data_IF_672230613418
#
_entry.id   IF_672230613418
#
_cell.length_a   1.000
_cell.length_b   1.000
_cell.length_c   1.000
_cell.angle_alpha   90.00
_cell.angle_beta   90.00
_cell.angle_gamma   90.00
#
_symmetry.space_group_name_H-M   'P 1'
#
loop_
_entity.id
_entity.type
_entity.pdbx_description
1 polymer ?
#
# COMPACT_ATOMS: atom_id res chain seq x y z
N UNK A 1 -12.52 -12.49 1.02
CA UNK A 1 -11.96 -11.67 1.93
C UNK A 1 -12.59 -10.79 0.86
N UNK A 2 -11.38 -9.12 1.22
CA UNK A 2 -11.80 -7.73 0.44
C UNK A 2 -10.72 -7.16 0.81
N UNK A 3 -10.86 -5.83 0.19
CA UNK A 3 -10.00 -5.35 0.22
C UNK A 3 -9.04 -4.68 1.46
N UNK A 4 -9.94 -4.25 2.37
CA UNK A 4 -9.58 -4.23 3.74
C UNK A 4 -9.59 -5.17 4.97
N UNK A 5 -9.44 -6.25 4.06
CA UNK A 5 -9.10 -7.61 4.84
C UNK A 5 -7.57 -7.69 4.96
N UNK A 6 -7.62 -7.62 3.58
CA UNK A 6 -5.93 -8.39 2.65
C UNK A 6 -5.07 -6.86 3.31
N UNK A 7 -5.58 -6.00 3.02
CA UNK A 7 -5.01 -4.84 3.96
C UNK A 7 -4.73 -5.08 5.73
N UNK A 8 -5.38 -5.81 6.05
CA UNK A 8 -5.47 -5.58 7.42
C UNK A 8 -4.47 -6.52 7.93
N UNK A 9 -4.24 -7.82 7.16
CA UNK A 9 -3.50 -9.01 7.07
C UNK A 9 -1.89 -8.66 7.06
N UNK A 10 -1.62 -7.95 5.52
CA UNK A 10 -0.04 -6.88 5.61
C UNK A 10 0.27 -6.37 7.07
N UNK A 11 -0.88 -5.58 7.60
CA UNK A 11 -0.94 -5.09 8.97
C UNK A 11 -0.16 -5.63 10.05
N UNK A 12 -1.33 -6.80 10.07
CA UNK A 12 -1.05 -7.76 11.22
C UNK A 12 0.25 -8.49 11.50
N UNK A 13 0.81 -8.98 10.14
CA UNK A 13 2.13 -9.48 9.97
C UNK A 13 3.22 -8.70 10.46
N UNK A 14 3.25 -7.07 9.59
CA UNK A 14 4.58 -6.12 9.67
C UNK A 14 4.18 -5.85 11.81
N UNK A 15 3.01 -6.10 12.11
CA UNK A 15 3.47 -5.57 13.67
C UNK A 15 3.79 -7.08 14.23
N UNK A 16 3.79 -8.33 14.05
CA UNK A 16 4.74 -8.94 14.48
C UNK A 16 6.13 -8.91 14.23
N UNK A 17 6.23 -8.62 12.86
CA UNK A 17 8.09 -8.06 12.81
C UNK A 17 8.41 -7.47 13.73
N UNK A 18 7.43 -5.96 13.67
CA UNK A 18 8.50 -4.79 14.10
C UNK A 18 8.10 -5.55 15.88
N UNK A 19 7.06 -5.54 16.55
CA UNK A 19 6.84 -5.87 18.02
C UNK A 19 7.07 -6.81 18.62
N UNK A 20 6.76 -7.83 17.92
CA UNK A 20 6.95 -9.18 18.56
C UNK A 20 8.56 -10.06 18.35
N UNK A 21 9.12 -9.63 17.64
CA UNK A 21 10.36 -10.06 17.44
C UNK A 21 10.71 -11.11 16.22
N UNK A 22 9.44 -11.45 15.51
CA UNK A 22 9.61 -12.18 14.26
C UNK A 22 10.55 -11.95 13.17
N UNK A 23 11.57 -12.89 12.54
CA UNK A 23 11.81 -12.58 11.85
C UNK A 23 11.05 -12.12 10.15
N UNK A 24 11.26 -11.32 9.52
CA UNK A 24 10.30 -10.13 8.05
C UNK A 24 11.19 -11.61 6.89
N UNK A 25 9.97 -12.03 6.49
CA UNK A 25 10.07 -12.59 5.35
C UNK A 25 9.53 -11.70 3.95
N UNK A 26 9.86 -11.84 3.19
CA UNK A 26 9.93 -10.95 1.97
C UNK A 26 8.75 -11.63 1.50
N UNK A 27 8.79 -12.78 1.36
CA UNK A 27 7.91 -13.75 0.10
C UNK A 27 6.52 -13.03 0.96
N UNK A 28 6.10 -13.91 2.27
CA UNK A 28 5.39 -13.20 2.67
C UNK A 28 4.61 -12.10 2.67
N UNK A 29 5.61 -11.11 2.77
CA UNK A 29 4.94 -9.90 2.48
C UNK A 29 4.85 -9.47 1.08
N UNK A 30 5.15 -10.18 0.12
CA UNK A 30 4.27 -9.81 -1.58
C UNK A 30 3.62 -10.64 -1.72
N UNK A 31 3.11 -12.10 -0.68
CA UNK A 31 2.10 -12.67 -0.99
C UNK A 31 1.10 -11.40 -0.48
N UNK A 32 1.21 -11.10 0.77
CA UNK A 32 -0.09 -10.10 0.93
C UNK A 32 -0.53 -8.99 0.25
N UNK A 33 0.72 -8.09 -0.35
CA UNK A 33 0.68 -6.91 -1.11
C UNK A 33 0.03 -7.66 -2.26
N UNK A 34 0.46 -8.71 -2.68
CA UNK A 34 -0.47 -8.96 -3.97
C UNK A 34 -1.96 -9.65 -3.89
N UNK A 35 -2.73 -10.13 -2.73
CA UNK A 35 -4.21 -9.97 -2.81
C UNK A 35 -4.43 -8.74 -2.40
N UNK A 36 -4.35 -7.59 -2.29
CA UNK A 36 -4.35 -5.64 -2.16
C UNK A 36 -4.38 -5.71 -2.95
N UNK A 37 -3.48 -6.00 -4.35
CA UNK A 37 -3.42 -5.44 -5.41
C UNK A 37 -4.71 -6.13 -6.08
N UNK A 38 -4.73 -7.49 -6.13
CA UNK A 38 -5.85 -8.18 -6.76
C UNK A 38 -7.41 -7.58 -6.58
N UNK A 39 -7.44 -7.37 -5.31
CA UNK A 39 -9.12 -6.91 -4.88
C UNK A 39 -9.14 -5.20 -5.47
N UNK A 40 -7.80 -4.75 -5.55
CA UNK A 40 -7.58 -3.16 -6.16
C UNK A 40 -8.06 -2.80 -7.65
N UNK A 41 -7.34 -4.02 -8.13
CA UNK A 41 -7.96 -4.17 -9.64
C UNK A 41 -8.91 -4.64 -9.85
N UNK A 42 -9.46 -5.67 -9.20
CA UNK A 42 -11.18 -6.22 -9.47
C UNK A 42 -12.24 -5.30 -8.91
N UNK A 43 -11.38 -3.90 -8.04
CA UNK A 43 -12.36 -3.08 -7.72
C UNK A 43 -12.50 -1.64 -9.04
N UNK A 44 -11.37 -1.48 -9.58
CA UNK A 44 -11.10 -0.57 -10.45
C UNK A 44 -11.79 -1.66 -11.93
N UNK A 45 -11.97 -2.40 -12.06
CA UNK A 45 -12.75 -3.03 -13.22
C UNK A 45 -14.36 -2.69 -12.93
N UNK A 46 -14.37 -3.07 -11.78
CA UNK A 46 -15.47 -3.11 -11.38
C UNK A 46 -16.41 -1.66 -11.06
N UNK A 47 -15.49 -1.06 -11.21
CA UNK A 47 -16.18 0.57 -11.24
C UNK A 47 -15.62 1.50 -13.17
N UNK A 48 -15.43 0.51 -13.68
CA UNK A 48 -14.71 0.88 -15.27
C UNK A 48 -13.54 1.95 -15.09
N UNK A 49 -12.64 1.27 -14.34
CA UNK A 49 -11.39 2.27 -14.41
C UNK A 49 -9.72 1.46 -14.34
N UNK A 50 -9.42 1.67 -15.35
CA UNK A 50 -7.73 1.22 -15.39
C UNK A 50 -6.98 1.02 -14.33
N UNK A 51 -6.89 0.06 -13.38
CA UNK A 51 -5.76 0.03 -12.29
C UNK A 51 -4.55 0.82 -12.83
N UNK A 52 -3.74 1.11 -14.00
CA UNK A 52 -2.54 1.41 -14.33
C UNK A 52 -2.89 3.19 -14.49
N UNK A 53 -4.26 3.41 -15.17
CA UNK A 53 -4.23 5.11 -14.51
C UNK A 53 -4.54 5.16 -13.95
N UNK A 54 -5.57 4.74 -12.57
CA UNK A 54 -4.87 4.76 -11.17
C UNK A 54 -3.57 5.53 -10.74
N UNK A 55 -3.03 4.57 -10.76
CA UNK A 55 -1.02 4.55 -10.43
C UNK A 55 -0.84 5.70 -10.60
N UNK A 56 -0.84 6.35 -12.24
CA UNK A 56 -0.26 7.21 -12.84
C UNK A 56 -1.02 8.55 -12.51
N UNK A 57 -2.03 8.47 -12.18
CA UNK A 57 -2.52 9.77 -11.50
C UNK A 57 -2.13 9.90 -10.02
N UNK A 58 -1.84 8.59 -9.20
CA UNK A 58 -1.37 8.72 -7.97
C UNK A 58 0.12 9.62 -7.88
N UNK A 59 0.79 9.11 -8.69
CA UNK A 59 2.19 9.33 -8.98
C UNK A 59 2.66 11.07 -8.97
N UNK A 60 1.29 11.29 -10.18
CA UNK A 60 1.30 12.48 -10.94
C UNK A 60 1.15 13.60 -9.39
N UNK A 61 -0.19 12.82 -8.81
CA UNK A 61 -0.47 13.77 -7.37
C UNK A 61 0.55 13.60 -6.30
N UNK A 62 0.97 12.95 -6.15
CA UNK A 62 2.37 12.49 -5.11
C UNK A 62 3.23 13.88 -5.58
N UNK A 63 3.94 13.76 -6.97
CA UNK A 63 4.95 14.60 -7.76
C UNK A 63 4.15 16.27 -7.13
N UNK A 64 3.55 16.53 -7.54
CA UNK A 64 2.69 17.59 -7.47
C UNK A 64 2.72 18.13 -5.67
N UNK A 65 2.26 17.42 -4.85
CA UNK A 65 2.55 17.37 -3.45
C UNK A 65 3.79 17.82 -3.01
N UNK A 66 5.03 16.59 -3.59
CA UNK A 66 6.14 16.71 -3.40
C UNK A 66 6.72 17.19 -4.60
N UNK A 67 7.43 18.66 -4.75
CA UNK A 67 7.89 18.50 -6.14
C UNK A 67 9.48 18.53 -5.92
N UNK A 68 10.02 18.56 -4.47
CA UNK A 68 11.33 18.86 -4.24
C UNK A 68 11.73 16.96 -3.85
N UNK A 69 10.84 16.54 -3.99
CA UNK A 69 10.94 14.89 -2.99
C UNK A 69 10.00 14.57 -1.55
N UNK A 70 9.77 13.62 -1.79
CA UNK A 70 9.98 13.55 -0.21
C UNK A 70 10.93 13.45 0.88
N UNK A 71 10.98 14.45 1.55
CA UNK A 71 11.57 14.82 2.48
C UNK A 71 10.84 14.05 3.42
N UNK A 72 11.09 12.73 4.22
CA UNK A 72 11.27 12.18 5.42
C UNK A 72 10.91 12.92 6.19
N UNK A 73 11.02 14.18 6.78
CA UNK A 73 11.63 15.44 7.79
C UNK A 73 9.52 15.53 7.57
N UNK A 74 8.19 15.89 6.86
CA UNK A 74 7.78 16.42 7.01
C UNK A 74 6.60 15.46 7.26
N UNK A 75 6.85 13.74 7.36
CA UNK A 75 5.75 12.76 8.34
C UNK A 75 5.71 12.95 9.57
N UNK A 76 6.43 13.95 10.41
CA UNK A 76 6.96 13.79 11.64
C UNK A 76 5.92 15.12 12.32
N UNK A 77 5.27 15.59 11.49
CA UNK A 77 4.32 16.81 11.84
C UNK A 77 2.38 16.58 11.79
N UNK A 78 2.18 15.10 11.52
CA UNK A 78 1.12 15.00 11.27
C UNK A 78 0.43 14.06 12.26
N UNK A 79 0.95 14.32 13.69
CA UNK A 79 -0.13 13.60 14.93
C UNK A 79 -1.15 14.28 15.16
#
# INVERSE_FOLDING_TARGET
MGLAGEAGEVCDYLKKVVFHGHELDAQKVEEELGDVLWYLANLADAVGLSLSEIAEKNIAKLRKRYPNGFEQVRSQERG
#
